data_IF_549574375579
#
_entry.id   IF_549574375579
#
_cell.length_a   1.000
_cell.length_b   1.000
_cell.length_c   1.000
_cell.angle_alpha   90.00
_cell.angle_beta   90.00
_cell.angle_gamma   90.00
#
_symmetry.space_group_name_H-M   'P 1'
#
loop_
_entity.id
_entity.type
_entity.pdbx_description
1 polymer ?
#
# COMPACT_ATOMS: atom_id res chain seq x y z
N UNK A 1 -5.77 16.69 -14.98
CA UNK A 1 -5.90 15.95 -16.15
C UNK A 1 -5.47 14.74 -16.29
N UNK A 2 -6.20 13.24 -16.15
CA UNK A 2 -5.55 12.43 -16.59
C UNK A 2 -4.70 12.32 -17.93
N UNK A 3 -3.67 12.41 -18.17
CA UNK A 3 -2.62 12.35 -19.52
C UNK A 3 -3.76 11.43 -20.39
N UNK A 4 -3.58 11.33 -22.13
CA UNK A 4 -3.55 10.36 -22.71
C UNK A 4 -3.11 8.97 -22.68
N UNK A 5 -1.51 9.54 -22.37
CA UNK A 5 -0.68 8.37 -22.32
C UNK A 5 -0.97 7.49 -21.10
N UNK A 6 -0.84 7.87 -19.78
CA UNK A 6 -1.35 7.22 -18.69
C UNK A 6 -2.56 6.52 -19.09
N UNK A 7 -4.04 6.61 -19.70
CA UNK A 7 -4.77 6.15 -20.30
C UNK A 7 -4.23 4.55 -20.90
N UNK A 8 -3.50 4.86 -21.88
CA UNK A 8 -3.27 4.01 -23.02
C UNK A 8 -2.36 3.07 -22.46
N UNK A 9 -1.03 3.44 -21.43
CA UNK A 9 -0.63 3.00 -20.68
C UNK A 9 -1.01 1.68 -19.88
N UNK A 10 -2.44 2.36 -19.25
CA UNK A 10 -3.53 1.16 -18.16
C UNK A 10 -3.88 0.44 -19.02
N UNK A 11 -4.61 0.71 -20.33
CA UNK A 11 -5.09 -0.20 -21.78
C UNK A 11 -4.49 -1.15 -22.02
N UNK A 12 -2.70 -1.04 -22.07
CA UNK A 12 -2.25 -2.35 -22.49
C UNK A 12 -1.73 -2.84 -21.37
N UNK A 13 -1.56 -2.19 -20.57
CA UNK A 13 -1.44 -3.54 -18.87
C UNK A 13 -2.39 -4.39 -18.37
N UNK A 14 -3.82 -3.93 -18.96
CA UNK A 14 -4.56 -4.84 -18.77
C UNK A 14 -4.94 -5.64 -19.89
N UNK A 15 -4.22 -5.20 -21.14
CA UNK A 15 -4.56 -6.00 -22.34
C UNK A 15 -3.98 -7.42 -21.90
N UNK A 16 -2.98 -7.42 -21.63
CA UNK A 16 -1.70 -8.78 -21.39
C UNK A 16 -2.68 -9.38 -20.61
N UNK A 17 -3.19 -10.23 -20.65
CA UNK A 17 -3.56 -11.22 -19.67
C UNK A 17 -2.40 -12.22 -19.07
N UNK A 18 -1.42 -12.16 -20.35
CA UNK A 18 -0.44 -13.56 -19.83
C UNK A 18 0.87 -12.64 -18.67
N UNK A 19 0.65 -13.90 -17.50
CA UNK A 19 1.95 -12.96 -16.50
C UNK A 19 3.40 -13.02 -17.47
N UNK A 20 3.88 -13.43 -18.37
CA UNK A 20 5.15 -13.16 -19.04
C UNK A 20 5.06 -12.10 -19.87
N UNK A 21 4.04 -11.49 -20.52
CA UNK A 21 3.51 -10.27 -21.15
C UNK A 21 3.95 -9.14 -20.16
N UNK A 22 2.72 -9.32 -19.48
CA UNK A 22 2.92 -8.71 -18.17
C UNK A 22 4.58 -7.91 -17.82
N UNK A 23 5.33 -9.17 -17.79
CA UNK A 23 6.62 -9.37 -17.10
C UNK A 23 7.53 -8.43 -18.16
N UNK A 24 7.46 -9.22 -19.16
CA UNK A 24 8.50 -8.24 -20.57
C UNK A 24 7.85 -6.81 -20.41
N UNK A 25 6.54 -6.12 -20.36
CA UNK A 25 5.95 -5.05 -20.27
C UNK A 25 6.59 -4.25 -18.96
N UNK A 26 6.40 -4.91 -18.04
CA UNK A 26 7.18 -4.01 -16.54
C UNK A 26 8.92 -4.12 -16.70
N UNK A 27 9.57 -5.24 -17.14
CA UNK A 27 11.14 -5.05 -17.59
C UNK A 27 11.42 -3.42 -18.45
N UNK A 28 10.41 -3.92 -19.40
CA UNK A 28 10.81 -2.97 -20.04
C UNK A 28 10.65 -1.00 -19.82
N UNK A 29 9.49 -0.87 -19.45
CA UNK A 29 8.11 0.44 -18.85
C UNK A 29 8.26 0.63 -17.60
N UNK A 30 9.23 -0.38 -16.91
CA UNK A 30 8.56 -0.22 -15.21
C UNK A 30 8.79 1.38 -14.85
N UNK A 31 9.59 2.15 -15.23
CA UNK A 31 9.25 3.30 -14.81
C UNK A 31 8.47 4.29 -15.61
N UNK A 32 8.15 4.25 -16.62
CA UNK A 32 6.25 4.48 -17.27
C UNK A 32 4.99 3.88 -16.01
N UNK A 33 5.43 2.93 -16.16
CA UNK A 33 4.31 2.11 -14.81
C UNK A 33 4.40 2.66 -13.63
N UNK A 34 5.16 2.84 -13.05
CA UNK A 34 5.03 3.10 -11.75
C UNK A 34 4.62 5.04 -11.84
N UNK A 35 5.16 5.69 -12.98
CA UNK A 35 4.96 6.96 -12.90
C UNK A 35 3.38 7.35 -13.52
N UNK A 36 2.62 6.26 -14.11
CA UNK A 36 1.10 6.73 -14.67
C UNK A 36 0.67 6.09 -13.03
N UNK A 37 1.12 5.09 -12.45
CA UNK A 37 0.32 5.00 -11.39
C UNK A 37 0.30 5.79 -10.68
N UNK A 38 1.56 6.31 -9.93
CA UNK A 38 1.34 7.70 -9.14
C UNK A 38 0.74 8.63 -9.19
N UNK A 39 0.54 8.93 -11.02
CA UNK A 39 0.27 10.42 -10.99
C UNK A 39 -1.24 10.18 -11.00
N UNK A 40 -1.50 9.08 -11.57
CA UNK A 40 -3.51 8.71 -11.15
C UNK A 40 -3.97 8.44 -10.18
N UNK A 41 -3.07 7.97 -8.85
CA UNK A 41 -3.32 8.45 -7.69
C UNK A 41 -3.20 9.21 -6.77
N UNK A 42 -2.47 10.39 -7.47
CA UNK A 42 -2.19 11.71 -6.90
C UNK A 42 -3.28 12.48 -7.71
N UNK A 43 -3.80 12.81 -8.83
CA UNK A 43 -4.10 13.64 -9.74
C UNK A 43 -5.52 13.26 -9.85
N UNK A 44 -6.22 12.01 -9.70
CA UNK A 44 -7.28 11.56 -9.59
C UNK A 44 -8.64 11.82 -8.32
N UNK A 45 -9.12 12.97 -8.35
CA UNK A 45 -10.19 13.09 -7.70
C UNK A 45 -11.35 12.08 -7.17
N UNK A 46 -11.58 11.41 -8.46
CA UNK A 46 -12.68 10.37 -8.26
C UNK A 46 -12.27 8.88 -7.45
N UNK A 47 -13.40 8.64 -6.27
CA UNK A 47 -13.03 7.67 -5.62
C UNK A 47 -12.52 6.17 -6.33
N UNK A 48 -13.48 5.90 -6.68
CA UNK A 48 -13.76 4.31 -7.20
C UNK A 48 -12.51 4.11 -8.14
N UNK A 49 -11.84 5.11 -8.83
CA UNK A 49 -10.84 5.23 -10.01
C UNK A 49 -9.54 4.85 -9.08
N UNK A 50 -9.36 5.33 -8.10
CA UNK A 50 -8.32 5.69 -6.88
C UNK A 50 -8.33 4.09 -6.60
N UNK A 51 -9.36 3.85 -6.01
CA UNK A 51 -9.64 2.24 -5.39
C UNK A 51 -9.10 1.25 -6.26
N UNK A 52 -9.43 1.37 -7.61
CA UNK A 52 -9.42 0.67 -8.74
C UNK A 52 -7.84 1.09 -9.07
N UNK A 53 -7.39 1.92 -8.94
CA UNK A 53 -5.67 1.59 -9.33
C UNK A 53 -4.66 1.23 -8.18
N UNK A 54 -5.71 0.90 -7.47
CA UNK A 54 -4.69 0.93 -5.75
C UNK A 54 -4.70 -0.59 -5.96
N UNK A 55 -5.66 -1.26 -6.09
CA UNK A 55 -5.75 -2.31 -6.49
C UNK A 55 -4.98 -3.27 -7.71
N UNK A 56 -4.83 -2.65 -8.45
CA UNK A 56 -3.81 -3.14 -9.67
C UNK A 56 -2.44 -2.85 -8.93
N UNK A 57 -2.46 -2.15 -8.17
CA UNK A 57 -0.78 -2.08 -7.94
C UNK A 57 -0.52 -3.21 -6.76
N UNK A 58 -1.66 -3.43 -5.89
CA UNK A 58 -1.60 -4.60 -5.05
C UNK A 58 -1.46 -6.12 -6.20
N UNK A 59 -2.26 -5.94 -6.60
CA UNK A 59 -2.12 -7.22 -7.47
C UNK A 59 -1.39 -7.69 -8.21
N UNK A 60 -0.72 -6.42 -8.97
CA UNK A 60 0.50 -6.53 -9.76
C UNK A 60 2.22 -6.73 -8.82
N UNK A 61 2.11 -6.60 -7.50
CA UNK A 61 2.80 -7.10 -6.88
C UNK A 61 3.10 -8.37 -5.77
N UNK A 62 1.62 -8.27 -5.49
CA UNK A 62 1.12 -10.12 -5.10
C UNK A 62 1.94 -10.84 -6.39
N UNK A 63 1.21 -10.66 -7.56
CA UNK A 63 1.61 -11.71 -8.47
C UNK A 63 3.30 -11.95 -8.68
N UNK A 64 4.14 -10.93 -8.37
CA UNK A 64 5.76 -10.93 -8.23
C UNK A 64 6.03 -9.94 -7.11
N UNK A 65 6.50 -10.24 -6.16
CA UNK A 65 7.52 -9.35 -5.50
C UNK A 65 8.32 -8.29 -5.73
N UNK A 66 9.25 -8.96 -6.81
CA UNK A 66 10.23 -8.81 -7.18
C UNK A 66 10.12 -6.99 -7.97
N UNK A 67 8.77 -6.92 -8.01
CA UNK A 67 8.15 -5.68 -8.89
C UNK A 67 7.98 -4.79 -7.94
N UNK A 68 7.84 -4.70 -6.49
CA UNK A 68 8.51 -3.66 -5.15
C UNK A 68 9.58 -2.69 -6.31
N UNK A 69 10.29 -3.43 -6.85
CA UNK A 69 11.73 -2.72 -7.11
C UNK A 69 11.34 -1.73 -8.19
N UNK A 70 10.62 -1.76 -9.24
CA UNK A 70 10.16 -0.59 -9.58
C UNK A 70 9.57 0.66 -9.32
N UNK A 71 8.90 0.83 -8.04
CA UNK A 71 8.80 1.77 -7.25
C UNK A 71 10.27 2.57 -6.70
N UNK A 72 10.95 1.66 -6.19
CA UNK A 72 12.02 1.85 -5.26
C UNK A 72 12.98 2.83 -7.16
N UNK A 73 13.11 1.67 -7.83
CA UNK A 73 14.21 3.30 -8.86
C UNK A 73 13.90 3.81 -9.60
N UNK A 74 12.08 4.05 -9.45
CA UNK A 74 11.25 5.36 -9.93
C UNK A 74 11.91 6.25 -8.82
N UNK A 75 11.37 6.32 -7.88
CA UNK A 75 11.64 7.17 -6.30
C UNK A 75 13.29 7.74 -6.17
N UNK A 76 14.30 7.02 -6.62
CA UNK A 76 15.72 6.70 -6.65
C UNK A 76 15.70 8.22 -7.42
N UNK A 77 14.92 7.90 -8.73
CA UNK A 77 15.32 9.23 -10.10
C UNK A 77 14.72 10.47 -9.32
N UNK A 78 13.89 10.12 -8.70
CA UNK A 78 13.26 11.67 -7.78
C UNK A 78 13.26 12.32 -6.53
N UNK A 79 14.74 11.53 -6.12
CA UNK A 79 15.13 11.61 -4.71
C UNK A 79 14.69 11.86 -3.68
N UNK A 80 12.89 10.48 -4.02
CA UNK A 80 12.15 10.56 -2.73
C UNK A 80 12.21 9.21 -2.57
N UNK A 81 11.48 8.64 -1.34
CA UNK A 81 11.01 7.63 -1.14
C UNK A 81 9.72 6.75 -1.49
N UNK A 82 10.45 5.39 -1.66
CA UNK A 82 8.83 4.20 -2.43
C UNK A 82 7.25 4.38 -1.59
N UNK A 83 7.52 4.89 -0.46
CA UNK A 83 6.08 4.54 0.10
C UNK A 83 5.88 6.21 0.61
N UNK A 84 6.63 7.43 0.47
CA UNK A 84 6.44 8.96 0.22
C UNK A 84 5.07 9.05 -0.35
N UNK A 85 4.62 8.17 -1.94
CA UNK A 85 4.14 8.21 -2.56
C UNK A 85 2.60 7.49 -2.34
N UNK A 86 2.48 6.93 -1.34
CA UNK A 86 1.29 5.78 -0.72
C UNK A 86 0.90 6.54 0.77
N UNK A 87 1.77 7.03 1.61
CA UNK A 87 1.46 7.81 3.05
C UNK A 87 0.89 8.50 3.18
N UNK A 88 0.48 9.74 2.20
CA UNK A 88 -0.55 10.46 2.22
C UNK A 88 -1.89 9.70 1.90
N UNK A 89 -2.18 8.89 1.48
CA UNK A 89 -3.47 8.13 1.63
C UNK A 89 -3.77 7.32 2.48
N UNK A 90 -3.21 6.98 3.29
CA UNK A 90 -3.93 6.90 4.92
C UNK A 90 -4.54 7.76 5.75
N UNK A 91 -4.28 8.86 4.71
CA UNK A 91 -5.41 10.21 5.27
C UNK A 91 -6.89 10.53 4.53
N UNK A 92 -7.23 9.41 3.70
CA UNK A 92 -8.27 9.78 3.14
C UNK A 92 -9.46 9.23 3.62
N UNK A 93 -10.44 9.98 3.53
CA UNK A 93 -11.56 9.72 4.13
C UNK A 93 -12.15 8.32 4.18
N UNK A 94 -11.85 7.35 2.55
CA UNK A 94 -12.61 6.49 1.90
C UNK A 94 -11.55 5.10 2.81
N UNK A 95 -12.17 4.38 3.50
CA UNK A 95 -11.66 3.59 4.13
C UNK A 95 -10.71 2.35 2.83
N UNK A 96 -11.97 1.83 2.13
CA UNK A 96 -11.13 1.06 1.13
C UNK A 96 -9.40 1.52 0.69
N UNK A 97 -9.63 2.44 -0.14
CA UNK A 97 -8.39 3.13 -0.28
C UNK A 97 -6.93 3.68 0.50
N UNK A 98 -7.48 3.60 2.11
CA UNK A 98 -6.86 3.87 3.54
C UNK A 98 -5.94 2.22 3.26
N UNK A 99 -7.00 1.29 3.65
CA UNK A 99 -6.57 -0.16 3.78
C UNK A 99 -5.68 -0.47 3.00
N UNK A 100 -6.07 -0.19 1.39
CA UNK A 100 -5.12 -0.82 -0.13
C UNK A 100 -3.97 -0.29 0.19
N UNK A 101 -3.82 0.97 0.47
CA UNK A 101 -2.92 1.98 0.47
C UNK A 101 -1.89 1.13 1.54
N UNK A 102 -1.87 0.90 2.93
CA UNK A 102 -1.33 0.98 3.40
C UNK A 102 -1.13 -0.96 3.67
N UNK A 103 -1.64 -1.90 2.73
CA UNK A 103 -1.53 -2.96 2.57
C UNK A 103 -0.13 -3.04 1.20
N UNK A 104 0.10 -1.77 0.33
CA UNK A 104 0.71 -1.55 -0.68
C UNK A 104 1.95 -1.24 0.13
N UNK A 105 1.77 -0.32 0.70
CA UNK A 105 2.87 0.31 1.81
C UNK A 105 3.86 -0.92 2.49
N UNK A 106 3.13 -2.21 3.33
CA UNK A 106 3.44 -3.12 3.99
C UNK A 106 4.37 -3.88 2.87
N UNK A 107 3.62 -4.31 2.07
CA UNK A 107 4.66 -5.04 0.97
C UNK A 107 5.63 -4.45 0.41
N UNK A 108 5.94 -3.11 0.25
CA UNK A 108 7.23 -2.40 -0.27
C UNK A 108 8.10 -2.23 1.10
N UNK A 109 7.58 -2.41 2.14
CA UNK A 109 8.45 -2.60 3.22
C UNK A 109 9.14 -3.72 3.38
N UNK A 110 8.43 -4.71 3.13
CA UNK A 110 8.44 -6.40 3.46
C UNK A 110 9.59 -7.05 2.33
N UNK A 111 9.32 -6.36 1.29
CA UNK A 111 9.71 -7.17 0.13
C UNK A 111 10.63 -6.30 -0.75
N UNK A 112 10.79 -5.00 -0.45
CA UNK A 112 11.80 -4.06 -0.60
C UNK A 112 13.02 -4.17 -0.50
N UNK A 113 13.90 -3.46 -1.50
CA UNK A 113 15.69 -3.72 -0.82
C UNK A 113 15.94 -2.28 0.04
N UNK A 114 15.24 -1.62 0.27
CA UNK A 114 15.38 -0.34 1.26
C UNK A 114 14.48 -0.90 2.66
N UNK A 115 15.08 -0.28 3.59
CA UNK A 115 14.36 0.10 4.87
C UNK A 115 13.32 0.83 5.10
N UNK A 116 12.43 1.04 5.53
CA UNK A 116 11.42 2.02 6.28
C UNK A 116 12.14 2.90 7.12
N UNK A 117 12.65 3.97 7.55
CA UNK A 117 13.19 4.40 8.84
C UNK A 117 12.74 5.65 9.50
N UNK A 118 12.90 6.37 10.51
CA UNK A 118 12.90 7.29 11.00
C UNK A 118 11.35 8.04 11.17
N UNK A 119 10.87 9.27 10.47
CA UNK A 119 9.76 9.65 10.62
C UNK A 119 8.75 8.78 10.00
N UNK A 120 8.97 8.37 8.54
CA UNK A 120 8.17 7.45 7.79
C UNK A 120 7.77 6.18 8.49
N UNK A 121 8.75 5.77 8.81
CA UNK A 121 8.32 4.15 9.79
C UNK A 121 7.44 4.71 11.09
N UNK A 122 7.83 5.64 11.85
CA UNK A 122 7.09 5.76 13.21
C UNK A 122 5.49 6.42 12.92
N UNK A 123 5.47 7.30 11.88
CA UNK A 123 4.44 7.14 11.58
C UNK A 123 3.18 5.63 11.00
N UNK A 124 3.33 5.53 10.03
CA UNK A 124 3.42 4.11 9.65
C UNK A 124 2.75 3.38 11.35
N UNK A 125 3.73 3.17 11.96
CA UNK A 125 3.70 2.05 12.86
C UNK A 125 3.09 2.80 13.74
N UNK A 126 2.69 4.44 13.97
CA UNK A 126 1.53 4.70 14.54
C UNK A 126 0.35 4.41 14.37
N UNK A 127 -0.27 4.48 12.78
CA UNK A 127 -1.26 4.76 12.25
C UNK A 127 -1.66 3.18 12.52
N UNK A 128 -0.89 1.80 12.30
CA UNK A 128 -1.24 0.62 12.79
C UNK A 128 -1.86 0.65 14.38
N UNK A 129 -1.01 1.23 15.12
CA UNK A 129 -1.45 1.11 16.34
C UNK A 129 -2.91 1.70 16.79
N UNK A 130 -3.05 2.46 15.98
CA UNK A 130 -4.46 3.51 16.61
C UNK A 130 -5.35 3.01 15.43
N UNK A 131 -4.84 2.48 14.42
CA UNK A 131 -6.40 1.40 13.41
C UNK A 131 -6.78 -0.22 14.76
N UNK A 132 -5.47 -0.88 15.11
CA UNK A 132 -5.66 -1.80 16.11
C UNK A 132 -6.33 -1.21 17.19
N UNK A 133 -5.78 -0.62 18.19
CA UNK A 133 -6.55 0.13 19.44
C UNK A 133 -7.60 0.81 19.35
N UNK A 134 -8.29 1.02 18.46
CA UNK A 134 -9.97 1.91 17.62
C UNK A 134 -10.50 0.69 17.77
N UNK A 135 -10.36 -0.44 17.66
CA UNK A 135 -11.45 -1.22 17.16
C UNK A 135 -11.67 -2.37 19.16
N UNK A 136 -10.46 -2.63 20.06
CA UNK A 136 -10.93 -2.88 21.19
C UNK A 136 -11.69 -2.14 22.04
N UNK A 137 -11.81 -0.65 21.73
CA UNK A 137 -12.91 0.09 22.79
C UNK A 137 -14.26 -0.09 22.23
N UNK A 138 -14.58 -0.70 20.71
CA UNK A 138 -15.71 -1.13 19.93
C UNK A 138 -16.26 -2.48 20.41
N UNK A 139 -15.36 -3.36 20.92
CA UNK A 139 -15.50 -4.86 21.52
C UNK A 139 -16.19 -4.85 22.33
N UNK A 140 -16.27 -3.87 22.91
CA UNK A 140 -16.83 -3.56 24.47
C UNK A 140 -18.02 -3.16 24.98
N UNK A 141 -18.92 -2.78 23.48
CA UNK A 141 -19.97 -2.08 24.07
C UNK A 141 -21.14 -2.77 22.72
N UNK A 142 -21.95 -3.73 23.31
CA UNK A 142 -23.40 -4.30 22.49
C UNK A 142 -23.29 -4.58 21.39
N UNK A 143 -23.70 -5.85 21.28
CA UNK A 143 -24.42 -7.01 20.17
C UNK A 143 -25.50 -5.84 19.54
N UNK A 144 -25.59 -4.85 18.70
CA UNK A 144 -26.61 -3.94 18.27
C UNK A 144 -25.90 -3.98 16.69
N UNK A 145 -26.25 -4.45 15.30
CA UNK A 145 -27.40 -4.08 14.06
C UNK A 145 -26.57 -3.26 13.13
N UNK A 146 -24.49 -3.39 13.26
CA UNK A 146 -24.18 -2.78 12.33
C UNK A 146 -23.13 -3.98 11.59
N UNK A 147 -23.03 -4.16 10.40
CA UNK A 147 -22.38 -5.55 9.81
C UNK A 147 -20.56 -5.81 10.33
N UNK A 148 -20.62 -6.45 11.62
CA UNK A 148 -19.52 -6.85 12.36
C UNK A 148 -18.95 -7.21 11.01
N UNK A 149 -19.05 -7.51 9.77
CA UNK A 149 -18.08 -8.04 8.69
C UNK A 149 -17.07 -6.92 8.16
N UNK A 150 -17.36 -6.00 8.30
CA UNK A 150 -17.08 -4.90 7.98
C UNK A 150 -15.94 -4.08 8.37
N UNK A 151 -15.79 -4.16 9.99
CA UNK A 151 -14.95 -3.73 10.55
C UNK A 151 -13.91 -4.51 10.81
N UNK A 152 -14.38 -5.84 10.57
CA UNK A 152 -13.80 -7.26 11.43
C UNK A 152 -12.42 -7.03 9.87
N UNK A 153 -12.73 -7.25 8.89
CA UNK A 153 -11.32 -7.13 7.73
C UNK A 153 -10.69 -6.43 7.73
N UNK A 154 -11.33 -4.77 7.27
CA UNK A 154 -10.52 -3.80 7.97
C UNK A 154 -9.20 -4.24 8.92
N UNK A 155 -9.80 -4.95 10.31
CA UNK A 155 -8.51 -5.31 11.25
C UNK A 155 -7.55 -6.30 10.61
N UNK A 156 -8.65 -7.28 10.11
CA UNK A 156 -7.57 -8.64 9.81
C UNK A 156 -6.55 -7.74 8.62
N UNK A 157 -6.95 -6.75 7.88
CA UNK A 157 -6.01 -6.01 6.54
C UNK A 157 -5.18 -5.99 7.55
N UNK A 158 -5.16 -4.77 8.44
CA UNK A 158 -3.98 -4.33 9.21
C UNK A 158 -3.04 -5.17 10.71
N UNK A 159 -3.66 -5.79 10.87
CA UNK A 159 -2.59 -7.19 11.35
C UNK A 159 -1.97 -7.75 10.34
N UNK A 160 -2.67 -8.44 9.23
CA UNK A 160 -1.79 -8.43 8.10
C UNK A 160 -0.66 -7.92 7.71
N UNK A 161 -0.88 -6.57 7.71
CA UNK A 161 -0.09 -5.26 7.20
C UNK A 161 1.30 -5.72 8.13
N UNK A 162 1.12 -5.51 9.29
CA UNK A 162 2.26 -5.46 10.89
C UNK A 162 2.64 -7.06 10.71
N UNK A 163 1.99 -8.09 10.44
CA UNK A 163 2.48 -9.44 9.89
C UNK A 163 3.76 -9.90 9.03
N UNK A 164 3.10 -8.96 7.87
CA UNK A 164 4.03 -8.97 6.82
C UNK A 164 5.42 -7.83 7.24
N UNK A 165 5.61 -7.03 7.79
CA UNK A 165 6.37 -6.10 8.14
C UNK A 165 7.26 -6.41 9.53
N UNK A 166 6.57 -7.71 10.47
CA UNK A 166 7.51 -8.52 11.23
C UNK A 166 7.59 -9.46 10.47
N UNK A 167 8.20 -9.64 9.26
CA UNK A 167 8.75 -10.47 8.57
C UNK A 167 10.14 -10.58 8.62
N UNK A 168 10.67 -8.64 8.46
CA UNK A 168 11.96 -8.40 8.35
C UNK A 168 12.65 -8.00 9.87
N UNK A 169 13.33 -8.33 10.09
CA UNK A 169 14.11 -8.42 11.64
C UNK A 169 14.15 -7.09 11.93
N UNK A 170 14.69 -6.32 11.40
CA UNK A 170 14.91 -4.69 11.56
C UNK A 170 13.49 -3.94 11.90
N UNK A 171 12.40 -4.37 11.46
CA UNK A 171 11.00 -4.06 11.63
C UNK A 171 10.75 -4.02 13.11
N UNK A 172 11.06 -5.63 13.42
CA UNK A 172 10.87 -6.45 14.94
C UNK A 172 11.28 -5.48 16.33
N UNK A 173 12.33 -5.48 16.04
CA UNK A 173 13.48 -4.63 16.76
C UNK A 173 12.93 -3.24 16.82
N UNK A 174 12.45 -2.42 16.14
CA UNK A 174 11.96 -0.91 15.72
C UNK A 174 10.25 -1.14 16.05
N UNK A 175 9.94 -2.28 16.46
CA UNK A 175 8.45 -2.62 16.58
C UNK A 175 8.19 -2.65 17.91
N UNK A 176 9.48 -3.52 18.47
CA UNK A 176 9.32 -3.33 20.04
C UNK A 176 10.17 -2.07 20.70
N UNK A 177 10.70 -1.81 20.22
CA UNK A 177 11.53 -0.26 20.64
C UNK A 177 10.47 0.96 20.67
N UNK A 178 9.08 0.89 19.71
CA UNK A 178 8.05 1.65 19.65
C UNK A 178 7.08 1.42 20.80
N UNK A 179 7.35 0.23 21.69
CA UNK A 179 6.23 0.02 22.72
C UNK A 179 5.34 -0.48 21.87
N UNK A 180 5.54 -1.12 20.89
CA UNK A 180 4.63 -2.17 20.11
C UNK A 180 4.18 -3.41 20.72
N UNK A 181 4.59 -3.53 21.87
CA UNK A 181 3.87 -5.03 22.74
C UNK A 181 2.67 -4.21 23.83
N UNK A 182 2.58 -2.89 24.17
CA UNK A 182 1.73 -2.58 24.90
C UNK A 182 0.70 -1.55 24.04
N UNK A 183 -0.12 -2.21 23.33
CA UNK A 183 -1.50 -0.95 22.91
C UNK A 183 -2.85 -2.01 23.18
#
# INVERSE_FOLDING_TARGET
MISGEDCEFIQRFEQKRNPEEKQELLQTEGNQCAKTFINLMTHISKEQTVQYILTMVDDMLQENHQRVCIFFDYAKRGKNTAWSYFLPMLNRQDLFTVHMAARIIAKLAAWGRELMEGSDLNYYFNWIKTQLSSQKLRGSVEAGAVSTSDSSQYVQCVAGCLQLMLRVNEYRFAWVEADGVNW
#
